data_IF_006734070885
#
_entry.id   IF_006734070885
#
_cell.length_a   1.000
_cell.length_b   1.000
_cell.length_c   1.000
_cell.angle_alpha   90.00
_cell.angle_beta   90.00
_cell.angle_gamma   90.00
#
_symmetry.space_group_name_H-M   'P 1'
#
loop_
_entity.id
_entity.type
_entity.pdbx_description
1 polymer ?
#
# COMPACT_ATOMS: atom_id res chain seq x y z
N UNK A 1 26.58 -19.67 9.19
CA UNK A 1 25.42 -18.53 9.26
C UNK A 1 25.12 -18.36 7.47
N UNK A 2 24.13 -18.69 7.47
CA UNK A 2 23.03 -18.64 6.13
C UNK A 2 23.23 -17.24 5.46
N UNK A 3 23.87 -16.53 4.81
CA UNK A 3 23.50 -15.07 3.99
C UNK A 3 22.58 -15.25 3.24
N UNK A 4 21.46 -15.54 3.66
CA UNK A 4 19.81 -15.46 2.31
C UNK A 4 20.55 -13.94 2.02
N UNK A 5 21.26 -13.57 0.95
CA UNK A 5 20.83 -12.44 0.15
C UNK A 5 19.75 -12.43 -0.47
N UNK A 6 18.61 -11.54 0.30
CA UNK A 6 17.45 -11.55 -0.07
C UNK A 6 17.67 -10.47 -1.64
N UNK A 7 17.50 -10.76 -2.76
CA UNK A 7 17.63 -9.52 -3.84
C UNK A 7 16.62 -9.07 -3.94
N UNK A 8 16.22 -7.95 -2.95
CA UNK A 8 15.33 -7.08 -3.27
C UNK A 8 14.61 -6.17 -4.52
N UNK A 9 13.55 -6.49 -4.91
CA UNK A 9 12.86 -5.88 -6.35
C UNK A 9 13.73 -4.61 -6.21
N UNK A 10 13.52 -3.80 -7.21
CA UNK A 10 13.94 -2.43 -7.61
C UNK A 10 13.37 -1.10 -6.92
N UNK A 11 12.03 -1.24 -7.17
CA UNK A 11 11.04 -0.88 -6.55
C UNK A 11 10.72 -0.61 -4.72
N UNK A 12 11.43 -1.80 -4.78
CA UNK A 12 11.21 -2.03 -2.85
C UNK A 12 12.57 -1.04 -2.19
N UNK A 13 13.50 -1.27 -3.03
CA UNK A 13 14.61 -0.25 -2.62
C UNK A 13 14.47 0.93 -2.61
N UNK A 14 13.79 1.58 -4.10
CA UNK A 14 13.45 2.80 -3.87
C UNK A 14 12.23 3.52 -3.32
N UNK A 15 11.50 2.70 -2.44
CA UNK A 15 10.58 2.45 -1.79
C UNK A 15 11.23 2.96 -0.11
N UNK A 16 12.49 2.29 0.03
CA UNK A 16 12.67 2.11 1.64
C UNK A 16 13.66 3.64 1.16
N UNK A 17 14.58 4.13 0.22
CA UNK A 17 15.22 5.10 0.30
C UNK A 17 14.05 6.07 0.60
N UNK A 18 13.60 6.39 -0.29
CA UNK A 18 12.32 7.35 -0.37
C UNK A 18 11.57 7.67 0.91
N UNK A 19 11.69 6.54 1.79
CA UNK A 19 10.44 6.47 2.84
C UNK A 19 11.38 6.84 4.12
N UNK A 20 12.82 6.74 4.01
CA UNK A 20 13.45 7.05 5.10
C UNK A 20 13.55 8.54 5.04
N UNK A 21 13.56 9.52 4.01
CA UNK A 21 13.61 11.05 3.80
C UNK A 21 12.55 11.81 4.70
N UNK A 22 11.48 10.89 5.23
CA UNK A 22 9.96 10.93 5.49
C UNK A 22 9.47 10.90 6.94
N UNK A 23 10.25 9.30 7.95
CA UNK A 23 10.28 9.09 8.53
C UNK A 23 11.38 8.88 9.09
N UNK A 24 11.12 9.23 10.67
CA UNK A 24 12.04 8.98 11.82
C UNK A 24 12.73 7.36 11.57
N UNK A 25 13.60 7.14 12.78
CA UNK A 25 14.25 5.85 12.14
C UNK A 25 13.64 5.01 12.99
N UNK A 26 13.13 4.95 14.21
CA UNK A 26 12.24 3.77 14.44
C UNK A 26 10.99 3.63 13.83
N UNK A 27 10.13 4.84 12.88
CA UNK A 27 9.42 4.49 11.95
C UNK A 27 9.63 3.71 11.16
N UNK A 28 11.03 3.95 10.33
CA UNK A 28 11.38 3.47 9.03
C UNK A 28 12.11 1.84 9.46
N UNK A 29 12.50 1.51 10.94
CA UNK A 29 12.54 0.01 10.60
C UNK A 29 11.51 -1.04 10.71
N UNK A 30 10.21 -0.41 11.50
CA UNK A 30 8.91 -0.61 10.82
C UNK A 30 8.02 -1.10 9.92
N UNK A 31 8.68 0.11 9.16
CA UNK A 31 8.18 -0.06 7.50
C UNK A 31 8.97 -1.18 6.49
N UNK A 32 10.16 -0.97 6.97
CA UNK A 32 11.45 -2.12 6.41
C UNK A 32 10.71 -3.59 6.91
N UNK A 33 10.08 -3.77 8.45
CA UNK A 33 9.88 -4.80 9.29
C UNK A 33 8.64 -5.31 8.28
N UNK A 34 7.51 -4.59 8.09
CA UNK A 34 6.36 -4.84 7.66
C UNK A 34 6.11 -4.93 5.98
N UNK A 35 7.23 -4.48 5.07
CA UNK A 35 7.44 -4.27 3.89
C UNK A 35 7.69 -6.03 3.60
N UNK A 36 8.74 -6.07 3.85
CA UNK A 36 9.75 -7.23 3.84
C UNK A 36 8.38 -8.69 4.65
N UNK A 37 8.15 -8.30 5.85
CA UNK A 37 7.16 -9.21 6.11
C UNK A 37 6.07 -9.85 4.87
N UNK A 38 5.48 -8.77 4.29
CA UNK A 38 4.10 -8.55 3.24
C UNK A 38 5.13 -9.64 1.81
N UNK A 39 6.08 -9.50 1.67
CA UNK A 39 6.66 -9.99 1.03
C UNK A 39 7.09 -11.39 1.21
N UNK A 40 7.68 -11.92 2.04
CA UNK A 40 8.23 -12.94 2.36
C UNK A 40 7.01 -13.99 3.15
N UNK A 41 5.63 -13.50 3.91
CA UNK A 41 4.69 -13.95 4.48
C UNK A 41 3.43 -15.13 3.58
N UNK A 42 3.92 -16.14 3.35
CA UNK A 42 2.68 -16.99 2.83
C UNK A 42 1.37 -17.02 3.66
N UNK A 43 0.53 -16.72 3.94
CA UNK A 43 -0.47 -16.64 4.65
C UNK A 43 -1.38 -15.36 5.36
N UNK A 44 -2.06 -15.59 6.62
CA UNK A 44 -2.42 -14.46 7.42
C UNK A 44 -1.17 -13.50 7.24
N UNK A 45 -1.44 -11.89 6.87
CA UNK A 45 -0.11 -10.95 6.67
C UNK A 45 -0.80 -10.21 8.33
N UNK A 46 -1.13 -10.96 9.44
CA UNK A 46 -1.78 -10.22 10.82
C UNK A 46 -0.20 -9.74 11.38
N UNK A 47 -0.65 -8.70 12.46
CA UNK A 47 0.97 -8.15 13.51
C UNK A 47 1.65 -9.09 13.86
N UNK A 48 0.76 -9.79 14.54
CA UNK A 48 1.28 -11.26 15.25
C UNK A 48 2.79 -12.18 14.17
N UNK A 49 1.95 -12.57 12.98
CA UNK A 49 2.57 -13.21 11.92
C UNK A 49 3.66 -12.38 11.48
N UNK A 50 3.69 -11.28 11.38
CA UNK A 50 4.78 -10.48 11.27
C UNK A 50 5.90 -10.21 12.11
N UNK A 51 5.85 -10.28 13.06
CA UNK A 51 6.61 -10.58 14.69
C UNK A 51 7.57 -11.64 14.60
N UNK A 52 6.37 -12.91 14.28
CA UNK A 52 7.06 -13.92 14.48
C UNK A 52 8.53 -14.36 13.37
N UNK A 53 8.08 -13.73 12.28
CA UNK A 53 8.83 -14.26 11.08
C UNK A 53 10.63 -13.73 11.28
N UNK A 54 10.56 -12.38 12.01
CA UNK A 54 11.45 -11.90 12.06
C UNK A 54 12.49 -11.97 14.03
N UNK A 55 13.45 -12.46 14.08
CA UNK A 55 14.00 -12.95 15.59
C UNK A 55 14.17 -11.81 16.82
N UNK A 56 14.34 -10.54 15.48
CA UNK A 56 15.12 -9.42 16.14
C UNK A 56 13.67 -8.57 16.12
N UNK A 57 12.81 -8.75 15.94
CA UNK A 57 11.23 -8.19 16.08
C UNK A 57 10.81 -7.79 16.99
N UNK A 58 10.51 -6.70 17.28
CA UNK A 58 9.63 -5.51 18.47
C UNK A 58 8.16 -6.44 18.43
N UNK A 59 7.88 -6.52 20.13
CA UNK A 59 6.38 -6.87 20.16
C UNK A 59 5.44 -6.08 19.46
N UNK A 60 4.45 -6.92 19.13
CA UNK A 60 3.28 -6.81 17.73
C UNK A 60 2.76 -5.31 18.21
N UNK A 61 2.44 -4.96 19.70
CA UNK A 61 1.85 -3.83 19.63
C UNK A 61 2.99 -2.02 19.07
N UNK A 62 3.77 -2.42 19.45
CA UNK A 62 5.15 -1.04 18.85
C UNK A 62 4.68 -1.33 17.07
N UNK A 63 4.54 -2.41 16.14
CA UNK A 63 4.06 -2.17 14.74
C UNK A 63 2.75 -1.36 14.84
N UNK A 64 1.72 -1.71 16.03
CA UNK A 64 0.56 -1.38 15.60
C UNK A 64 0.78 -0.02 15.92
N UNK A 65 1.21 0.25 17.25
CA UNK A 65 0.95 1.85 17.97
C UNK A 65 1.83 2.58 16.95
N UNK A 66 3.16 2.18 16.05
CA UNK A 66 3.49 2.82 14.92
C UNK A 66 2.46 3.44 14.11
N UNK A 67 2.06 2.22 13.53
CA UNK A 67 0.80 2.85 12.36
C UNK A 67 -0.20 3.56 12.55
N UNK A 68 -0.47 3.42 13.90
CA UNK A 68 -1.53 4.26 14.73
C UNK A 68 -1.48 5.86 14.54
N UNK A 69 -0.21 5.84 15.59
CA UNK A 69 0.50 7.07 16.23
C UNK A 69 1.29 7.67 15.31
N UNK A 70 2.04 7.08 14.13
CA UNK A 70 2.43 7.78 13.53
C UNK A 70 2.14 9.10 12.56
N UNK A 71 2.56 9.93 12.15
CA UNK A 71 2.47 10.83 11.21
C UNK A 71 3.22 9.97 9.95
N UNK A 72 2.58 9.07 9.50
CA UNK A 72 2.78 8.60 8.20
C UNK A 72 2.33 8.86 6.80
N UNK A 73 3.71 10.02 6.24
CA UNK A 73 3.00 10.26 4.87
C UNK A 73 3.15 9.73 3.54
N UNK A 74 1.87 8.45 3.70
CA UNK A 74 1.91 7.46 3.01
C UNK A 74 1.60 7.74 1.27
N UNK A 75 0.59 8.78 1.83
CA UNK A 75 0.23 9.03 0.29
C UNK A 75 1.21 9.76 -0.33
N UNK A 76 2.15 10.63 0.73
CA UNK A 76 3.22 11.26 -0.29
C UNK A 76 3.86 10.66 -0.86
N UNK A 77 4.60 9.34 -0.16
CA UNK A 77 5.40 8.18 -0.37
C UNK A 77 4.96 7.63 -2.42
N UNK A 78 3.40 7.26 -1.90
CA UNK A 78 2.47 6.33 -2.84
C UNK A 78 2.99 7.24 -4.10
N UNK A 79 2.70 8.48 -4.33
CA UNK A 79 2.67 9.30 -5.05
C UNK A 79 4.16 9.83 -5.91
N UNK A 80 5.17 9.88 -4.78
CA UNK A 80 6.39 10.06 -5.86
C UNK A 80 6.97 8.60 -6.50
N UNK A 81 6.51 6.86 -5.48
CA UNK A 81 7.01 5.68 -6.23
C UNK A 81 6.20 5.99 -7.37
N UNK A 82 5.36 6.09 -7.98
CA UNK A 82 4.16 5.87 -9.36
C UNK A 82 4.76 7.03 -10.13
N UNK A 83 5.18 8.31 -9.86
CA UNK A 83 5.77 9.08 -10.52
C UNK A 83 7.31 9.02 -11.25
N UNK A 84 8.55 8.19 -10.18
CA UNK A 84 9.28 7.27 -10.34
C UNK A 84 9.17 6.08 -11.56
N UNK A 85 7.89 5.34 -10.89
CA UNK A 85 8.02 4.08 -12.13
C UNK A 85 7.28 4.50 -13.10
N UNK A 86 6.72 5.48 -13.35
CA UNK A 86 6.06 6.00 -14.57
C UNK A 86 6.91 7.14 -15.52
N UNK A 87 7.77 7.47 -14.77
CA UNK A 87 9.16 7.90 -15.85
C UNK A 87 10.72 6.73 -16.60
N UNK A 88 10.45 6.00 -15.15
CA UNK A 88 11.52 4.50 -15.45
C UNK A 88 10.27 3.84 -17.18
N UNK A 89 9.04 3.41 -16.84
CA UNK A 89 8.35 2.89 -18.05
C UNK A 89 8.36 3.69 -19.27
N UNK A 90 8.64 4.97 -19.28
CA UNK A 90 8.74 5.74 -20.50
C UNK A 90 10.01 6.15 -21.12
N UNK A 91 11.15 6.04 -20.23
CA UNK A 91 12.51 5.79 -20.56
C UNK A 91 12.89 4.69 -21.45
N UNK A 92 11.96 3.74 -21.33
CA UNK A 92 12.45 2.63 -22.35
C UNK A 92 12.18 2.53 -23.66
N UNK A 93 13.76 2.66 -24.52
CA UNK A 93 13.39 2.91 -25.42
C UNK A 93 12.80 2.00 -26.51
N UNK A 94 12.22 2.69 -27.70
CA UNK A 94 11.14 1.96 -28.91
C UNK A 94 9.37 1.98 -28.02
N UNK A 95 9.43 2.16 -26.62
CA UNK A 95 8.06 2.39 -26.42
C UNK A 95 7.01 3.09 -26.98
N UNK A 96 6.22 2.60 -27.52
CA UNK A 96 4.73 3.41 -28.36
C UNK A 96 4.54 4.03 -26.77
N UNK A 97 4.34 5.53 -26.97
CA UNK A 97 3.58 6.43 -25.54
C UNK A 97 2.00 5.86 -25.50
N UNK A 98 1.57 4.41 -25.48
CA UNK A 98 0.41 4.26 -25.42
C UNK A 98 -0.11 3.40 -24.49
N UNK A 99 -0.87 3.71 -23.34
CA UNK A 99 -1.47 3.03 -21.95
C UNK A 99 -2.53 3.44 -21.79
N UNK A 100 -2.89 2.26 -21.33
CA UNK A 100 -4.26 1.55 -20.88
C UNK A 100 -4.42 1.93 -18.96
N UNK A 101 -5.73 2.98 -19.09
CA UNK A 101 -5.57 2.87 -17.85
C UNK A 101 -6.68 2.11 -17.56
N UNK A 102 -6.60 1.06 -16.52
CA UNK A 102 -7.47 0.08 -16.12
C UNK A 102 -8.31 0.61 -14.60
N UNK A 103 -9.54 0.60 -14.41
CA UNK A 103 -9.61 1.11 -13.03
C UNK A 103 -11.32 -0.19 -13.13
N UNK A 104 -10.94 -0.26 -11.18
CA UNK A 104 -11.57 -1.26 -11.06
C UNK A 104 -12.02 -0.52 -9.44
N UNK A 105 -13.12 -1.18 -8.86
CA UNK A 105 -13.32 -0.94 -7.40
C UNK A 105 -13.46 -1.95 -6.84
N UNK A 106 -12.95 -2.40 -5.73
CA UNK A 106 -12.92 -3.39 -4.43
C UNK A 106 -13.31 -3.06 -3.30
N UNK A 107 -14.07 -4.30 -2.44
CA UNK A 107 -15.34 -3.73 -1.85
C UNK A 107 -14.22 -4.76 0.12
N UNK A 108 -14.45 -3.56 0.75
CA UNK A 108 -13.30 -4.26 2.26
C UNK A 108 -14.36 -4.40 3.00
N UNK A 109 -14.91 -5.79 3.44
CA UNK A 109 -15.54 -5.91 4.91
C UNK A 109 -14.98 -5.25 5.60
N UNK A 110 -15.53 -4.41 6.59
CA UNK A 110 -15.48 -3.92 7.95
C UNK A 110 -16.51 -4.36 8.66
N UNK A 111 -15.53 -4.38 10.21
CA UNK A 111 -16.05 -4.79 11.42
C UNK A 111 -16.17 -3.52 12.58
N UNK A 112 -17.10 -2.79 12.82
CA UNK A 112 -17.36 -1.87 13.61
C UNK A 112 -18.80 -1.25 13.73
N UNK A 113 -19.01 -0.77 14.66
CA UNK A 113 -20.34 -0.51 14.98
C UNK A 113 -20.62 1.54 14.83
N UNK A 114 -19.32 1.78 14.25
CA UNK A 114 -19.22 3.54 14.10
C UNK A 114 -18.16 3.83 13.57
N UNK A 115 -18.84 3.22 11.78
CA UNK A 115 -17.89 3.58 10.63
C UNK A 115 -18.31 4.21 10.00
N UNK A 116 -17.77 5.62 9.51
CA UNK A 116 -18.39 6.59 8.93
C UNK A 116 -17.90 6.04 6.85
N UNK A 117 -18.76 6.68 6.08
CA UNK A 117 -18.50 6.47 4.60
C UNK A 117 -18.33 4.99 4.65
N UNK A 118 -18.74 4.25 4.64
CA UNK A 118 -19.25 2.62 4.63
C UNK A 118 -20.83 2.38 3.73
N UNK A 119 -20.70 1.49 2.67
CA UNK A 119 -21.89 1.39 1.87
C UNK A 119 -22.48 -0.23 2.69
N UNK A 120 -23.82 0.16 2.81
CA UNK A 120 -24.50 -1.18 3.23
C UNK A 120 -25.25 -2.38 2.09
N UNK A 121 -24.22 -3.40 1.82
CA UNK A 121 -24.71 -4.14 0.86
C UNK A 121 -25.77 -5.01 1.29
N UNK A 122 -26.15 -5.29 0.48
CA UNK A 122 -28.00 -6.00 0.92
C UNK A 122 -28.01 -6.63 2.00
N UNK A 123 -29.20 -6.66 2.52
CA UNK A 123 -30.23 -7.72 3.90
C UNK A 123 -28.92 -8.47 4.72
N UNK A 124 -28.02 -7.38 5.33
CA UNK A 124 -27.19 -7.98 6.01
C UNK A 124 -26.22 -7.43 6.73
N UNK A 125 -25.97 -7.17 7.72
CA UNK A 125 -25.05 -6.28 8.69
C UNK A 125 -23.22 -5.95 8.20
N UNK A 126 -23.09 -6.13 7.08
CA UNK A 126 -21.32 -5.75 6.69
C UNK A 126 -21.91 -4.23 5.75
N UNK A 127 -21.03 -3.47 6.42
CA UNK A 127 -20.89 -2.18 6.09
C UNK A 127 -19.08 -2.63 5.50
N UNK A 128 -19.10 -2.15 4.41
CA UNK A 128 -17.83 -2.30 3.50
C UNK A 128 -17.42 -0.93 3.07
N UNK A 129 -16.11 -0.95 2.88
CA UNK A 129 -15.35 0.77 2.08
C UNK A 129 -14.77 0.31 0.97
N UNK A 130 -15.18 1.18 -0.13
CA UNK A 130 -15.20 1.06 -1.44
C UNK A 130 -13.89 2.13 -2.11
N UNK A 131 -13.23 0.77 -2.27
CA UNK A 131 -11.72 1.77 -3.43
C UNK A 131 -11.91 1.56 -4.47
N UNK A 132 -11.71 3.17 -5.15
CA UNK A 132 -11.24 2.62 -6.85
C UNK A 132 -9.71 2.55 -6.58
N UNK A 133 -9.16 1.50 -7.49
CA UNK A 133 -8.23 0.90 -7.72
C UNK A 133 -8.03 1.29 -8.99
N UNK A 134 -6.73 1.68 -9.38
CA UNK A 134 -6.38 1.90 -11.07
C UNK A 134 -5.03 1.17 -11.42
N UNK A 135 -4.74 0.86 -12.77
CA UNK A 135 -3.47 0.68 -12.95
C UNK A 135 -3.84 0.68 -14.66
N UNK A 136 -1.98 1.78 -14.30
CA UNK A 136 -1.72 2.00 -15.86
C UNK A 136 -0.72 0.75 -16.28
N UNK A 137 -0.97 0.77 -17.66
CA UNK A 137 -0.90 -0.37 -18.39
C UNK A 137 -0.19 -0.50 -19.83
N UNK A 138 1.67 -0.69 -19.84
CA UNK A 138 2.24 -0.42 -21.13
C UNK A 138 2.26 -1.21 -21.95
N UNK A 139 1.16 -1.87 -23.07
CA UNK A 139 1.43 -3.13 -23.42
C UNK A 139 2.93 -3.36 -24.17
N UNK A 140 3.12 -2.24 -24.70
CA UNK A 140 4.74 -2.57 -25.12
C UNK A 140 5.67 -2.91 -24.67
N UNK A 141 5.56 -2.89 -23.07
CA UNK A 141 7.09 -3.45 -22.23
C UNK A 141 6.45 -4.08 -21.43
N UNK A 142 5.50 -4.29 -21.13
CA UNK A 142 4.11 -4.84 -20.42
C UNK A 142 4.38 -4.56 -18.91
N UNK A 143 5.21 -2.98 -18.87
CA UNK A 143 4.46 -2.59 -17.64
C UNK A 143 3.63 -2.45 -16.77
N UNK A 144 3.23 -2.67 -15.59
CA UNK A 144 1.97 -2.10 -14.90
C UNK A 144 1.94 -1.91 -13.57
N UNK A 145 1.49 -0.17 -13.44
CA UNK A 145 1.93 0.41 -12.86
C UNK A 145 0.86 0.59 -11.70
N UNK A 146 0.66 0.30 -10.32
CA UNK A 146 -0.41 0.39 -9.81
C UNK A 146 -0.45 2.27 -9.63
N UNK A 147 -1.92 2.51 -9.64
CA UNK A 147 -2.41 3.72 -9.30
C UNK A 147 -2.49 4.12 -7.91
N UNK A 148 -2.26 5.29 -6.83
CA UNK A 148 -3.02 5.64 -5.90
C UNK A 148 -4.60 5.14 -5.59
N UNK A 149 -4.17 4.18 -5.00
CA UNK A 149 -6.11 3.57 -4.20
C UNK A 149 -6.77 4.88 -3.41
N UNK A 150 -8.08 5.09 -3.87
CA UNK A 150 -8.35 6.27 -3.72
C UNK A 150 -10.10 5.47 -2.28
N UNK A 151 -9.88 6.07 -1.84
CA UNK A 151 -11.30 5.66 -0.77
C UNK A 151 -12.83 6.20 -1.91
N UNK A 152 -13.50 5.64 -2.16
CA UNK A 152 -14.88 6.14 -2.48
C UNK A 152 -15.68 7.04 -1.47
N UNK A 153 -16.15 8.14 -1.64
CA UNK A 153 -17.20 8.87 -0.60
C UNK A 153 -18.20 8.92 -1.42
N UNK A 154 -19.18 8.23 -0.30
CA UNK A 154 -20.68 8.54 -0.91
C UNK A 154 -20.87 10.06 -0.87
N UNK A 155 -22.01 10.27 -1.12
CA UNK A 155 -22.43 11.66 -1.67
C UNK A 155 -23.00 12.35 0.06
N UNK A 156 -23.69 11.31 0.47
CA UNK A 156 -24.25 11.72 1.61
C UNK A 156 -22.66 12.44 3.09
N UNK A 157 -22.21 11.45 2.43
CA UNK A 157 -20.47 11.79 3.66
C UNK A 157 -19.98 12.70 3.41
N UNK A 158 -20.41 12.96 1.85
CA UNK A 158 -19.70 14.56 0.98
C UNK A 158 -20.39 15.40 1.83
N UNK A 159 -21.53 15.35 1.84
CA UNK A 159 -22.63 16.52 2.34
C UNK A 159 -22.04 17.02 3.36
N UNK A 160 -21.90 16.26 4.48
CA UNK A 160 -21.95 16.13 5.96
C UNK A 160 -20.24 16.85 6.45
N UNK A 161 -19.57 16.67 5.41
CA UNK A 161 -17.93 17.07 5.83
C UNK A 161 -17.46 18.27 4.46
N UNK A 162 -18.76 18.68 3.99
CA UNK A 162 -18.13 19.88 3.36
C UNK A 162 -18.50 20.57 4.07
#
# INVERSE_FOLDING_TARGET
MIDIILQLPKSAIYFFRFSRKYVNKAVYRHIITVVLAVILLRGNRTYANVTRLFLESRHKSCISKCFSNSVFPGFLIQEHLYIRLLKEALDIPGAKRVAYIIIDSTAQKKRGKKMENTIIYKKGYTSDHFFIMGLLYFPDTGARIPLPRRLYRTKEYCEKHN
#
